data_IF_549762768876
#
_entry.id   IF_549762768876
#
_cell.length_a   1.000
_cell.length_b   1.000
_cell.length_c   1.000
_cell.angle_alpha   90.00
_cell.angle_beta   90.00
_cell.angle_gamma   90.00
#
_symmetry.space_group_name_H-M   'P 1'
#
loop_
_entity.id
_entity.type
_entity.pdbx_description
1 polymer ?
#
# COMPACT_ATOMS: atom_id res chain seq x y z
N UNK A 1 -23.41 28.90 3.68
CA UNK A 1 -24.23 28.03 3.38
C UNK A 1 -25.13 27.22 4.71
N UNK A 2 -26.42 26.75 4.97
CA UNK A 2 -26.35 26.15 5.49
C UNK A 2 -25.91 24.64 5.62
N UNK A 3 -25.26 24.43 6.31
CA UNK A 3 -25.12 22.82 6.33
C UNK A 3 -26.36 21.97 6.93
N UNK A 4 -27.06 21.09 5.56
CA UNK A 4 -27.82 19.70 6.41
C UNK A 4 -27.48 18.43 7.02
N UNK A 5 -28.22 18.34 7.68
CA UNK A 5 -28.10 17.07 7.97
C UNK A 5 -27.97 15.64 6.94
N UNK A 6 -28.22 16.06 6.07
CA UNK A 6 -28.12 14.93 4.83
C UNK A 6 -26.68 15.10 3.96
N UNK A 7 -26.02 16.18 3.90
CA UNK A 7 -24.69 16.41 3.18
C UNK A 7 -23.06 15.91 4.73
N UNK A 8 -23.66 16.13 5.83
CA UNK A 8 -22.95 15.21 7.10
C UNK A 8 -22.98 13.73 6.62
N UNK A 9 -24.41 13.21 6.26
CA UNK A 9 -24.41 11.94 6.01
C UNK A 9 -24.06 11.67 5.15
N UNK A 10 -24.14 12.12 4.08
CA UNK A 10 -23.09 12.21 2.55
C UNK A 10 -21.69 12.29 2.97
N UNK A 11 -21.39 12.96 3.55
CA UNK A 11 -19.73 13.24 3.67
C UNK A 11 -19.09 12.28 4.40
N UNK A 12 -19.73 12.02 5.75
CA UNK A 12 -19.36 10.86 6.41
C UNK A 12 -19.58 9.36 5.45
N UNK A 13 -20.48 8.70 4.45
CA UNK A 13 -20.71 7.70 4.02
C UNK A 13 -19.35 7.55 3.00
N UNK A 14 -18.84 8.61 2.23
CA UNK A 14 -17.69 8.85 1.71
C UNK A 14 -16.51 9.02 2.39
N UNK A 15 -16.44 9.34 3.60
CA UNK A 15 -14.81 9.60 4.24
C UNK A 15 -14.86 8.56 5.62
N UNK A 16 -15.89 7.99 6.03
CA UNK A 16 -15.89 6.98 6.46
C UNK A 16 -15.74 7.99 8.96
N UNK A 17 -15.20 9.57 8.30
CA UNK A 17 -14.98 10.02 9.36
C UNK A 17 -16.19 10.24 10.67
N UNK A 18 -15.72 11.25 11.82
CA UNK A 18 -16.74 11.14 12.71
C UNK A 18 -17.78 12.31 12.27
N UNK A 19 -18.94 12.12 12.66
CA UNK A 19 -20.37 13.28 12.50
C UNK A 19 -19.80 14.92 12.77
N UNK A 20 -19.11 14.79 13.75
CA UNK A 20 -19.02 16.00 14.29
C UNK A 20 -17.63 16.76 13.28
N UNK A 21 -16.54 15.84 13.31
CA UNK A 21 -15.80 16.50 12.28
C UNK A 21 -16.38 16.38 10.93
N UNK A 22 -17.12 15.91 10.43
CA UNK A 22 -17.91 15.75 8.91
C UNK A 22 -18.80 17.28 9.15
N UNK A 23 -19.57 17.94 10.10
CA UNK A 23 -20.30 18.66 10.17
C UNK A 23 -19.08 20.24 10.00
N UNK A 24 -17.58 19.74 11.44
CA UNK A 24 -16.90 20.93 10.80
C UNK A 24 -16.35 21.29 9.49
N UNK A 25 -15.60 20.17 8.87
CA UNK A 25 -15.50 20.37 7.95
C UNK A 25 -16.16 21.49 6.61
N UNK A 26 -17.55 20.61 6.76
CA UNK A 26 -18.24 21.04 5.64
C UNK A 26 -18.61 22.83 6.19
N UNK A 27 -19.29 22.95 7.57
CA UNK A 27 -18.78 24.62 7.72
C UNK A 27 -17.57 25.37 7.38
N UNK A 28 -16.74 24.82 7.32
CA UNK A 28 -15.33 25.33 7.29
C UNK A 28 -14.93 25.79 5.63
N UNK A 29 -15.39 24.67 5.06
CA UNK A 29 -15.85 24.41 3.60
C UNK A 29 -17.27 25.04 2.23
N UNK A 30 -18.01 26.08 3.32
CA UNK A 30 -18.97 26.74 3.24
C UNK A 30 -19.94 25.36 2.46
N UNK A 31 -20.04 24.35 2.68
CA UNK A 31 -20.84 23.25 2.11
C UNK A 31 -20.16 22.76 1.10
N UNK A 32 -19.05 23.26 0.57
CA UNK A 32 -18.59 22.62 -0.85
C UNK A 32 -17.96 20.99 0.16
N UNK A 33 -18.05 19.90 -1.11
CA UNK A 33 -18.09 18.76 -0.48
C UNK A 33 -16.68 17.87 -0.45
N UNK A 34 -16.55 18.78 -1.95
CA UNK A 34 -14.71 17.69 -2.53
C UNK A 34 -14.60 18.51 -1.60
N UNK A 35 -13.61 20.08 -1.06
CA UNK A 35 -12.98 20.84 0.13
C UNK A 35 -12.98 20.39 1.27
N UNK A 36 -14.68 19.74 1.72
CA UNK A 36 -14.37 19.27 3.01
C UNK A 36 -13.66 17.94 3.34
N UNK A 37 -14.27 17.14 1.96
CA UNK A 37 -13.15 15.71 1.84
C UNK A 37 -11.50 16.48 2.05
N UNK A 38 -11.01 17.43 1.56
CA UNK A 38 -9.74 17.65 1.49
C UNK A 38 -9.21 17.88 3.03
N UNK A 39 -10.39 18.71 3.55
CA UNK A 39 -9.67 19.43 5.37
C UNK A 39 -9.65 18.46 5.76
N UNK A 40 -10.55 17.08 5.04
CA UNK A 40 -10.96 16.05 6.59
C UNK A 40 -9.11 14.88 6.19
N UNK A 41 -8.97 14.71 5.12
CA UNK A 41 -7.62 14.39 4.24
C UNK A 41 -6.46 15.11 5.34
N UNK A 42 -6.09 16.29 5.35
CA UNK A 42 -5.52 17.23 6.23
C UNK A 42 -5.51 16.89 7.53
N UNK A 43 -6.80 16.71 8.58
CA UNK A 43 -7.07 16.78 9.48
C UNK A 43 -6.36 15.03 10.38
N UNK A 44 -7.03 13.89 9.25
CA UNK A 44 -6.67 12.96 9.32
C UNK A 44 -4.65 12.86 9.69
N UNK A 45 -4.23 13.39 8.60
CA UNK A 45 -2.38 13.41 8.63
C UNK A 45 -2.39 13.75 9.66
N UNK A 46 -2.36 15.39 10.11
CA UNK A 46 -2.32 15.77 11.32
C UNK A 46 -2.50 15.47 12.57
N UNK A 47 -3.18 14.43 12.56
CA UNK A 47 -4.03 13.58 13.98
C UNK A 47 -3.12 12.18 13.97
N UNK A 48 -2.40 11.81 12.90
CA UNK A 48 -1.81 10.64 12.54
C UNK A 48 -0.22 10.91 12.88
N UNK A 49 -0.15 12.09 12.56
CA UNK A 49 1.73 12.00 12.62
C UNK A 49 1.67 12.86 14.07
N UNK A 50 0.41 13.21 15.09
CA UNK A 50 0.47 13.49 16.34
C UNK A 50 0.94 11.96 17.31
N UNK A 51 0.25 11.13 16.57
CA UNK A 51 0.56 9.47 17.18
C UNK A 51 1.57 8.46 16.86
N UNK A 52 1.85 9.31 15.14
CA UNK A 52 2.97 8.24 14.79
C UNK A 52 4.62 7.88 15.93
N UNK A 53 4.64 8.79 16.87
CA UNK A 53 5.82 8.38 17.77
C UNK A 53 4.84 8.11 19.40
N UNK A 54 3.62 7.07 18.89
CA UNK A 54 3.38 6.74 20.52
C UNK A 54 3.87 4.96 20.55
N UNK A 55 4.03 4.19 21.24
CA UNK A 55 4.40 3.03 21.41
C UNK A 55 2.83 1.96 20.71
N UNK A 56 3.56 1.22 20.08
CA UNK A 56 2.17 0.48 19.17
C UNK A 56 3.03 -1.27 19.87
N UNK A 57 2.66 -1.51 20.29
CA UNK A 57 3.05 -3.24 21.12
C UNK A 57 2.03 -3.79 21.01
N UNK A 58 0.92 -3.88 21.07
CA UNK A 58 -0.42 -4.53 20.86
C UNK A 58 -0.94 -4.52 19.57
N UNK A 59 -1.82 -5.41 18.87
CA UNK A 59 -1.88 -5.79 17.22
C UNK A 59 -2.52 -7.22 17.08
N UNK A 60 -2.12 -7.32 15.76
CA UNK A 60 -2.15 -9.05 15.27
C UNK A 60 -1.21 -9.16 14.42
N UNK A 61 -1.19 -10.76 14.17
CA UNK A 61 -0.32 -11.25 12.75
C UNK A 61 -1.62 -11.55 12.03
N UNK A 62 -1.94 -11.15 11.03
CA UNK A 62 -2.61 -11.81 9.79
C UNK A 62 -2.22 -12.60 8.87
N UNK A 63 -3.07 -13.50 8.56
CA UNK A 63 -2.69 -14.14 6.96
C UNK A 63 -3.68 -13.86 6.04
N UNK A 64 -3.49 -14.16 4.73
CA UNK A 64 -4.05 -14.34 3.69
C UNK A 64 -3.65 -15.02 2.96
N UNK A 65 -4.47 -16.14 2.03
CA UNK A 65 -3.98 -17.42 1.50
C UNK A 65 -5.01 -16.93 0.06
N UNK A 66 -4.25 -17.03 -1.09
CA UNK A 66 -4.66 -16.98 -2.48
C UNK A 66 -4.78 -17.82 -3.31
N UNK A 67 -5.91 -17.72 -4.28
CA UNK A 67 -5.91 -18.63 -5.50
C UNK A 67 -5.57 -20.35 -5.22
N UNK A 68 -5.84 -20.81 -3.96
CA UNK A 68 -5.89 -22.39 -4.12
C UNK A 68 -5.28 -22.77 -3.15
N UNK A 69 -3.96 -21.61 -2.58
CA UNK A 69 -2.86 -21.94 -2.13
C UNK A 69 -1.65 -21.59 -2.53
N UNK A 70 -1.73 -20.95 -3.86
CA UNK A 70 -0.48 -20.40 -4.83
C UNK A 70 0.17 -19.60 -4.03
N UNK A 71 -0.13 -18.51 -3.30
CA UNK A 71 -0.27 -16.86 -2.54
C UNK A 71 -0.11 -17.27 -0.86
N UNK A 72 0.77 -16.87 -0.24
CA UNK A 72 0.56 -16.83 1.20
C UNK A 72 1.66 -15.74 1.90
N UNK A 73 0.09 -15.13 2.60
CA UNK A 73 1.03 -14.28 3.27
C UNK A 73 1.13 -14.02 5.10
N UNK A 74 1.85 -13.90 5.28
CA UNK A 74 1.69 -13.69 6.83
C UNK A 74 2.16 -11.96 7.26
N UNK A 75 1.11 -11.03 7.69
CA UNK A 75 1.50 -9.41 7.86
C UNK A 75 1.12 -9.19 9.54
N UNK A 76 2.57 -8.80 10.59
CA UNK A 76 2.43 -7.63 11.68
C UNK A 76 2.20 -6.35 11.55
N UNK A 77 0.22 -6.24 12.18
CA UNK A 77 0.14 -4.66 12.00
C UNK A 77 -0.45 -4.40 13.79
N UNK A 78 1.06 -3.51 14.00
CA UNK A 78 0.46 -3.22 15.38
C UNK A 78 -0.47 -1.93 15.49
N UNK A 79 -1.12 -1.72 16.75
CA UNK A 79 -1.68 -0.50 17.75
C UNK A 79 -1.30 -0.59 18.85
N UNK A 80 -1.28 0.68 20.01
CA UNK A 80 -1.54 1.03 21.25
C UNK A 80 -2.43 -0.53 21.99
N UNK A 81 -3.23 -0.21 21.72
CA UNK A 81 -3.59 -1.50 22.73
C UNK A 81 -4.65 -2.68 22.15
N UNK A 82 -4.89 -4.02 23.13
CA UNK A 82 -5.09 -5.12 22.58
C UNK A 82 -7.06 -5.02 22.48
N UNK A 83 -7.77 -3.56 22.83
CA UNK A 83 -9.08 -3.56 22.56
C UNK A 83 -8.88 -3.33 21.32
N UNK A 84 -7.95 -2.28 20.59
CA UNK A 84 -8.34 -1.91 19.26
C UNK A 84 -8.17 -3.05 18.53
N UNK A 85 -6.99 -3.63 18.49
CA UNK A 85 -6.60 -4.63 18.12
C UNK A 85 -8.16 -6.13 17.54
N UNK A 86 -8.95 -6.08 18.69
CA UNK A 86 -9.81 -7.10 18.68
C UNK A 86 -11.43 -6.50 18.11
N UNK A 87 -10.68 -5.20 17.38
CA UNK A 87 -12.50 -4.72 16.93
C UNK A 87 -12.27 -5.31 15.38
N UNK A 88 -13.65 -4.87 14.56
CA UNK A 88 -13.56 -5.52 13.37
C UNK A 88 -12.74 -4.43 12.78
N UNK A 89 -13.29 -2.82 12.73
CA UNK A 89 -12.24 -2.23 11.91
C UNK A 89 -11.14 -2.69 11.70
N UNK A 90 -10.16 -3.28 12.67
CA UNK A 90 -8.83 -2.96 12.77
C UNK A 90 -8.62 -4.13 12.02
N UNK A 91 -8.80 -5.60 12.62
CA UNK A 91 -9.33 -7.27 11.92
C UNK A 91 -9.55 -6.55 10.13
N UNK A 92 -10.44 -6.31 9.60
CA UNK A 92 -10.50 -5.62 8.25
C UNK A 92 -9.89 -5.09 7.75
N UNK A 93 -8.89 -3.90 8.60
CA UNK A 93 -7.46 -3.32 7.94
C UNK A 93 -6.52 -4.31 7.89
N UNK A 94 -5.97 -5.49 8.73
CA UNK A 94 -5.13 -6.12 8.88
C UNK A 94 -5.33 -7.29 7.90
N UNK A 95 -6.63 -7.72 7.49
CA UNK A 95 -6.99 -8.68 6.26
C UNK A 95 -6.72 -8.06 4.95
N UNK A 96 -7.23 -6.72 4.66
CA UNK A 96 -7.12 -5.77 3.57
C UNK A 96 -5.65 -5.60 2.63
N UNK A 97 -4.51 -5.21 4.04
CA UNK A 97 -3.21 -5.18 4.05
C UNK A 97 -2.59 -6.66 3.62
N UNK A 98 -2.84 -7.67 4.09
CA UNK A 98 -2.24 -8.92 3.86
C UNK A 98 -3.05 -9.30 2.33
N UNK A 99 -3.82 -9.22 2.07
CA UNK A 99 -4.51 -9.18 0.32
C UNK A 99 -4.01 -8.31 -0.40
N UNK A 100 -3.35 -6.87 -0.31
CA UNK A 100 -3.02 -6.27 -0.71
C UNK A 100 -1.60 -6.87 -1.68
N UNK A 101 -0.80 -6.96 -0.13
CA UNK A 101 0.76 -7.95 -0.32
C UNK A 101 0.95 -9.41 -0.92
N UNK A 102 -0.45 -9.60 -0.97
CA UNK A 102 -0.59 -11.44 -1.93
C UNK A 102 -0.54 -10.72 -3.09
N UNK A 103 -0.96 -9.70 -4.05
CA UNK A 103 -1.65 -9.16 -5.18
C UNK A 103 -0.36 -7.76 -5.77
N UNK A 104 0.13 -7.49 -5.02
CA UNK A 104 1.26 -6.17 -4.92
C UNK A 104 2.91 -6.95 -4.78
N UNK A 105 2.70 -7.59 -4.84
CA UNK A 105 4.02 -8.17 -4.42
C UNK A 105 5.50 -6.78 -4.16
N UNK A 106 5.32 -6.21 -2.77
CA UNK A 106 5.94 -5.38 -2.19
C UNK A 106 7.03 -6.05 -1.65
N UNK A 107 8.22 -5.33 -1.51
CA UNK A 107 9.83 -5.88 -1.09
C UNK A 107 10.17 -5.78 -0.10
N UNK A 108 9.34 -4.29 0.19
CA UNK A 108 9.99 -3.11 1.47
C UNK A 108 8.19 -3.11 2.28
N UNK A 109 8.24 -2.91 3.51
CA UNK A 109 7.26 -2.03 4.28
C UNK A 109 7.78 -0.24 3.95
N UNK A 110 8.73 0.05 4.08
CA UNK A 110 8.68 1.72 3.69
C UNK A 110 9.87 1.84 3.62
N UNK A 111 10.04 2.51 2.26
CA UNK A 111 11.25 3.46 1.41
C UNK A 111 12.49 3.28 2.84
N UNK A 112 12.56 3.79 4.23
CA UNK A 112 14.02 3.67 4.67
C UNK A 112 14.55 2.30 4.94
N UNK A 113 13.68 1.20 4.69
CA UNK A 113 14.05 0.01 4.54
C UNK A 113 15.37 -0.35 3.14
N UNK A 114 15.02 0.54 2.14
CA UNK A 114 15.28 0.30 1.17
C UNK A 114 16.87 1.01 1.32
N UNK A 115 17.47 -0.36 0.99
CA UNK A 115 19.65 0.19 1.07
C UNK A 115 19.87 0.95 0.17
N UNK A 116 20.96 2.06 0.22
CA UNK A 116 21.73 2.70 -0.61
C UNK A 116 22.31 1.91 -1.98
N UNK A 117 22.99 1.04 -1.44
CA UNK A 117 23.68 0.05 -2.32
C UNK A 117 22.44 -0.47 -3.18
N UNK A 118 21.57 -0.38 -3.16
CA UNK A 118 20.54 -1.06 -3.94
C UNK A 118 20.04 0.32 -4.52
N UNK A 119 19.58 0.97 -3.94
CA UNK A 119 19.56 2.60 -5.06
C UNK A 119 20.56 2.77 -5.88
N UNK A 120 21.53 2.59 -4.87
CA UNK A 120 22.90 2.76 -6.14
C UNK A 120 23.32 2.43 -7.62
N UNK A 121 22.66 0.81 -7.15
CA UNK A 121 22.38 -0.21 -8.47
C UNK A 121 21.77 0.13 -9.71
N UNK A 122 20.20 0.31 -8.85
CA UNK A 122 19.14 0.66 -9.96
C UNK A 122 18.89 1.81 -10.49
N UNK A 123 19.86 3.05 -9.65
CA UNK A 123 19.99 4.26 -10.67
C UNK A 123 21.15 4.29 -11.37
N UNK A 124 22.05 3.15 -11.38
CA UNK A 124 23.27 2.98 -12.49
C UNK A 124 22.68 2.21 -13.60
N UNK A 125 21.51 1.57 -13.32
CA UNK A 125 20.52 0.72 -14.80
C UNK A 125 19.61 1.65 -15.10
N UNK A 126 19.38 2.48 -14.55
CA UNK A 126 18.46 3.44 -14.99
C UNK A 126 19.32 4.53 -16.24
N UNK A 127 20.26 4.92 -15.30
CA UNK A 127 21.23 5.72 -16.30
C UNK A 127 21.61 5.27 -17.52
N UNK A 128 21.96 3.45 -17.21
CA UNK A 128 22.66 3.01 -18.67
C UNK A 128 21.47 2.98 -19.73
N UNK A 129 20.53 2.31 -19.50
CA UNK A 129 19.25 2.52 -19.99
C UNK A 129 19.01 3.58 -20.67
N UNK A 130 18.59 4.66 -20.14
CA UNK A 130 18.68 6.18 -20.70
C UNK A 130 19.81 6.70 -22.19
N UNK A 131 21.02 6.14 -21.03
CA UNK A 131 22.11 6.30 -22.68
C UNK A 131 21.70 5.46 -23.73
N UNK A 132 21.43 3.82 -23.37
CA UNK A 132 20.94 3.48 -24.46
C UNK A 132 20.09 4.12 -25.57
N UNK A 133 19.29 4.51 -25.15
CA UNK A 133 18.02 5.18 -25.56
C UNK A 133 18.53 6.27 -26.21
N UNK A 134 19.77 7.20 -26.10
CA UNK A 134 20.34 7.81 -27.00
C UNK A 134 19.85 9.30 -26.02
N UNK A 135 19.28 9.44 -24.61
CA UNK A 135 19.27 10.34 -23.93
C UNK A 135 20.66 11.18 -23.40
N UNK A 136 20.37 12.85 -23.64
CA UNK A 136 21.52 13.41 -23.24
C UNK A 136 22.00 13.40 -22.04
N UNK A 137 23.28 13.29 -21.61
CA UNK A 137 23.77 13.13 -20.04
C UNK A 137 23.17 14.16 -19.35
N UNK A 138 22.81 15.67 -19.38
CA UNK A 138 22.67 16.71 -19.08
C UNK A 138 20.91 16.10 -18.37
N UNK A 139 19.65 15.42 -18.69
CA UNK A 139 18.73 14.93 -18.42
C UNK A 139 18.23 13.90 -17.51
N UNK A 140 19.36 12.99 -17.98
CA UNK A 140 19.54 11.69 -17.63
C UNK A 140 19.45 11.48 -15.98
N UNK A 141 20.37 12.23 -14.99
CA UNK A 141 20.03 12.43 -13.44
C UNK A 141 18.37 12.97 -12.81
N UNK A 142 17.62 13.51 -13.80
CA UNK A 142 16.16 13.92 -13.27
C UNK A 142 15.77 13.41 -13.70
N UNK A 143 15.66 12.43 -15.10
CA UNK A 143 14.79 10.98 -15.21
C UNK A 143 15.17 9.93 -14.17
N UNK A 144 16.20 9.73 -13.91
CA UNK A 144 16.78 8.65 -12.74
C UNK A 144 16.09 8.81 -11.82
N UNK A 145 15.91 10.02 -11.40
CA UNK A 145 15.38 10.46 -9.88
C UNK A 145 13.87 10.27 -9.96
N UNK A 146 13.25 10.45 -10.77
CA UNK A 146 12.09 9.97 -11.17
C UNK A 146 11.94 8.32 -11.38
N UNK A 147 12.47 7.69 -11.84
CA UNK A 147 12.29 6.51 -11.97
C UNK A 147 12.70 5.90 -10.35
N UNK A 148 13.54 6.26 -9.64
CA UNK A 148 13.95 5.55 -8.17
C UNK A 148 12.88 6.07 -7.34
N UNK A 149 11.43 7.92 -7.35
CA UNK A 149 10.30 7.68 -6.78
C UNK A 149 9.37 6.49 -7.34
N UNK A 150 9.67 5.77 -8.41
CA UNK A 150 8.60 5.05 -9.24
C UNK A 150 9.18 3.25 -8.36
N UNK A 151 10.07 2.87 -8.10
CA UNK A 151 10.44 2.58 -7.56
C UNK A 151 10.69 2.33 -6.26
N UNK A 152 10.04 3.32 -5.40
CA UNK A 152 9.39 3.40 -4.01
C UNK A 152 8.25 2.92 -4.21
N UNK A 153 7.14 3.10 -5.48
CA UNK A 153 5.90 3.56 -5.18
C UNK A 153 5.36 2.16 -5.89
N UNK A 154 6.60 1.25 -6.27
CA UNK A 154 6.32 0.05 -6.96
C UNK A 154 6.55 -1.50 -6.30
N UNK A 155 7.69 -0.93 -5.18
CA UNK A 155 8.14 -2.02 -4.20
C UNK A 155 8.05 -1.61 -2.56
N UNK A 156 7.49 -0.13 -2.38
CA UNK A 156 7.55 -0.17 -0.57
C UNK A 156 5.93 -0.29 -0.59
N UNK A 157 5.47 -0.97 0.19
CA UNK A 157 4.10 -1.30 0.66
C UNK A 157 2.94 0.10 1.06
N UNK A 158 3.66 0.73 1.47
CA UNK A 158 3.21 2.17 2.41
C UNK A 158 2.79 2.45 1.29
N UNK A 159 3.71 3.00 0.03
CA UNK A 159 3.58 4.22 -1.02
C UNK A 159 3.01 2.89 -2.48
N UNK A 160 2.70 1.85 -1.98
CA UNK A 160 1.71 1.02 -3.14
C UNK A 160 0.29 1.94 -3.40
N UNK A 161 -0.33 2.33 -4.50
CA UNK A 161 -1.45 2.68 -4.49
C UNK A 161 -2.55 0.99 -4.02
N UNK A 162 -3.31 1.53 -3.28
CA UNK A 162 -4.69 0.40 -2.80
C UNK A 162 -5.00 -0.28 -3.95
N UNK A 163 -5.29 -1.39 -3.85
CA UNK A 163 -5.51 -2.70 -4.59
C UNK A 163 -7.43 -2.31 -5.17
N UNK A 164 -8.00 -2.27 -3.96
CA UNK A 164 -9.49 -2.01 -3.97
C UNK A 164 -9.76 -0.17 -4.66
N UNK A 165 -8.94 0.71 -4.13
CA UNK A 165 -8.69 2.26 -4.06
C UNK A 165 -7.77 2.61 -4.32
N UNK A 166 -7.49 2.36 -5.96
CA UNK A 166 -6.04 2.95 -6.52
C UNK A 166 -6.35 4.53 -6.29
N UNK A 167 -6.79 5.25 -5.69
CA UNK A 167 -7.06 6.35 -5.40
C UNK A 167 -6.06 6.98 -4.43
N UNK A 168 -5.83 6.15 -3.37
CA UNK A 168 -5.09 6.22 -2.45
C UNK A 168 -4.22 5.24 -2.16
N UNK A 169 -2.98 5.34 -1.55
CA UNK A 169 -2.07 4.57 -0.94
C UNK A 169 -2.25 4.14 0.10
N UNK A 170 -1.32 2.82 0.72
CA UNK A 170 -1.65 2.06 1.96
C UNK A 170 -1.36 3.05 3.03
N UNK A 171 -0.53 3.63 3.04
CA UNK A 171 -0.02 4.73 3.92
C UNK A 171 -1.42 5.57 4.44
N UNK A 172 -1.99 6.77 3.06
CA UNK A 172 -3.11 6.79 3.33
C UNK A 172 -4.57 6.44 3.87
N UNK A 173 -4.91 4.99 3.82
CA UNK A 173 -5.86 4.03 4.04
C UNK A 173 -5.25 3.67 5.73
N UNK A 174 -4.16 3.46 5.91
CA UNK A 174 -4.07 3.69 7.70
C UNK A 174 -4.07 4.34 8.58
N UNK A 175 -3.51 5.91 7.84
CA UNK A 175 -3.83 7.11 7.94
C UNK A 175 -5.17 7.26 8.67
N UNK A 176 -6.46 7.04 7.79
CA UNK A 176 -7.71 6.78 7.68
C UNK A 176 -7.89 6.21 8.99
N UNK A 177 -7.57 5.05 8.95
CA UNK A 177 -8.32 4.20 10.40
C UNK A 177 -7.52 5.13 11.62
N UNK A 178 -5.84 5.29 11.25
CA UNK A 178 -5.96 5.98 12.71
C UNK A 178 -6.14 7.66 13.08
N UNK A 179 -6.76 7.99 11.88
CA UNK A 179 -8.08 9.25 12.81
C UNK A 179 -9.14 8.73 13.48
N UNK A 180 -9.70 7.63 12.22
CA UNK A 180 -11.24 7.04 13.07
C UNK A 180 -10.92 6.44 14.08
N UNK A 181 -9.94 5.54 14.48
CA UNK A 181 -9.76 4.69 15.62
C UNK A 181 -9.51 5.09 16.82
N UNK A 182 -8.53 6.39 16.62
CA UNK A 182 -7.99 7.11 17.70
C UNK A 182 -6.25 6.56 18.07
N UNK A 183 -6.23 5.58 17.53
CA UNK A 183 -4.85 5.01 18.15
C UNK A 183 -3.57 4.67 16.82
N UNK A 184 -2.20 5.08 17.05
CA UNK A 184 -1.12 4.66 16.19
C UNK A 184 -1.51 3.32 15.68
N UNK A 185 -1.32 3.35 14.18
CA UNK A 185 -1.38 1.65 13.80
C UNK A 185 -0.19 2.10 12.75
N UNK A 186 0.72 0.76 13.01
CA UNK A 186 1.69 0.50 12.15
C UNK A 186 2.29 -0.58 11.33
N UNK A 187 2.46 -0.95 10.21
CA UNK A 187 2.46 -2.20 9.78
C UNK A 187 4.46 -2.59 10.41
N UNK A 188 4.39 -3.28 10.99
CA UNK A 188 6.24 -3.75 10.72
C UNK A 188 6.66 -4.41 10.48
N UNK A 189 6.18 -6.06 9.88
CA UNK A 189 6.80 -6.62 8.99
C UNK A 189 5.84 -7.05 8.21
N UNK A 190 6.12 -8.16 6.68
CA UNK A 190 5.49 -9.93 6.28
C UNK A 190 6.03 -10.42 5.94
N UNK A 191 5.86 -11.53 5.82
CA UNK A 191 6.35 -12.81 4.35
C UNK A 191 5.15 -13.02 3.16
N UNK A 192 5.53 -12.97 2.23
CA UNK A 192 5.25 -13.42 1.33
C UNK A 192 5.42 -14.71 0.60
N UNK A 193 4.85 -15.47 0.44
CA UNK A 193 4.74 -17.10 -0.25
C UNK A 193 4.28 -17.29 -1.65
N UNK A 194 5.50 -17.41 -2.57
CA UNK A 194 4.53 -17.81 -4.11
C UNK A 194 4.75 -19.31 -4.32
N UNK A 195 4.02 -19.95 -4.45
CA UNK A 195 4.36 -21.48 -5.39
C UNK A 195 5.48 -21.50 -5.89
N UNK A 196 6.36 -22.17 -6.45
CA UNK A 196 7.52 -22.14 -7.12
C UNK A 196 8.53 -21.34 -7.48
N UNK A 197 8.41 -20.49 -6.47
CA UNK A 197 9.02 -19.42 -6.56
C UNK A 197 11.02 -19.12 -6.17
N UNK A 198 11.04 -19.25 -7.55
CA UNK A 198 12.73 -19.72 -7.43
C UNK A 198 13.32 -20.82 -7.84
N UNK A 199 11.85 -21.54 -8.33
CA UNK A 199 12.72 -23.18 -8.55
C UNK A 199 12.55 -23.08 -10.68
N UNK A 200 13.12 -23.05 -11.37
CA UNK A 200 13.31 -23.10 -12.06
C UNK A 200 12.17 -24.82 -13.03
N UNK A 201 11.38 -24.14 -13.66
CA UNK A 201 10.23 -24.89 -14.21
C UNK A 201 10.81 -25.34 -15.51
N UNK A 202 11.16 -27.04 -15.13
CA UNK A 202 11.28 -27.84 -16.36
C UNK A 202 10.55 -27.42 -17.76
N UNK A 203 11.02 -26.69 -18.50
CA UNK A 203 10.30 -26.60 -19.97
C UNK A 203 9.97 -27.65 -20.78
N UNK A 204 8.55 -28.10 -20.64
CA UNK A 204 8.33 -29.81 -20.90
C UNK A 204 7.95 -29.22 -22.29
N UNK A 205 9.15 -29.03 -23.32
CA UNK A 205 8.90 -28.92 -24.89
C UNK A 205 7.93 -30.02 -25.63
N UNK A 206 6.59 -29.45 -24.97
CA UNK A 206 5.35 -30.28 -25.29
C UNK A 206 5.59 -30.97 -26.84
N UNK A 207 6.18 -29.99 -27.98
CA UNK A 207 6.47 -29.88 -29.49
C UNK A 207 7.04 -30.77 -29.51
N UNK A 208 8.24 -31.08 -29.37
CA UNK A 208 9.58 -32.03 -29.21
C UNK A 208 9.28 -33.35 -28.68
N UNK A 209 8.28 -33.32 -27.76
CA UNK A 209 7.51 -35.02 -27.39
C UNK A 209 6.07 -35.35 -28.01
N UNK A 210 5.81 -34.56 -28.87
CA UNK A 210 4.78 -34.97 -29.74
C UNK A 210 5.55 -35.51 -31.34
N UNK A 211 6.55 -34.90 -31.61
CA UNK A 211 7.42 -34.83 -32.25
C UNK A 211 8.25 -36.27 -32.53
N UNK A 212 8.58 -36.24 -31.01
CA UNK A 212 9.24 -38.29 -31.20
C UNK A 212 8.52 -39.28 -30.88
N UNK A 213 7.19 -38.58 -30.60
CA UNK A 213 5.76 -39.77 -30.64
C UNK A 213 5.51 -40.24 -32.01
N UNK A 214 5.39 -38.97 -32.72
CA UNK A 214 5.25 -39.33 -34.22
C UNK A 214 6.47 -40.02 -34.93
N UNK A 215 7.37 -40.16 -34.42
CA UNK A 215 8.14 -40.79 -35.03
C UNK A 215 8.86 -42.01 -34.83
N UNK A 216 8.29 -42.30 -33.67
CA UNK A 216 7.77 -43.76 -33.53
C UNK A 216 9.29 -44.35 -32.51
N UNK A 217 10.31 -43.31 -31.81
CA UNK A 217 10.91 -43.85 -30.85
C UNK A 217 10.94 -43.68 -29.45
#
# INVERSE_FOLDING_TARGET
>A
MKITAAMVKELRERTSAGMMDCKKMLQEADGDMEKAIELLRKKGLAAAGKKAGRTAAEGAVGSYIHANGSIGVLVEVNCETDFVARTDDFQALVRDIAMHIAAADPRFVRREEVTQSLLDKEAEIYADQMRAEGKSEKIIPNIVKGKIEKYYSEHCLLEQPYIKDTDKSIQEMITEKIAKIGENIQVRRFARFKLGEGIEKKQDDFAAEVAAMAKGE
#
